data_IF_429928442487
#
_entry.id   IF_429928442487
#
_cell.length_a   1.000
_cell.length_b   1.000
_cell.length_c   1.000
_cell.angle_alpha   90.00
_cell.angle_beta   90.00
_cell.angle_gamma   90.00
#
_symmetry.space_group_name_H-M   'P 1'
#
loop_
_entity.id
_entity.type
_entity.pdbx_description
1 polymer ?
#
# COMPACT_ATOMS: atom_id res chain seq x y z
N UNK A 1 -26.63 -4.53 -5.24
CA UNK A 1 -25.07 -3.68 -4.54
C UNK A 1 -24.55 -4.57 -3.68
N UNK A 2 -25.15 -4.98 -2.74
CA UNK A 2 -24.31 -5.44 -1.51
C UNK A 2 -24.17 -6.94 -1.65
N UNK A 3 -25.34 -7.46 -2.52
CA UNK A 3 -25.20 -8.94 -2.79
C UNK A 3 -23.73 -9.29 -3.72
N UNK A 4 -23.83 -8.40 -5.03
CA UNK A 4 -22.44 -8.73 -6.16
C UNK A 4 -21.07 -8.35 -4.83
N UNK A 5 -21.13 -7.56 -3.76
CA UNK A 5 -20.25 -7.11 -3.20
C UNK A 5 -19.59 -7.90 -2.49
N UNK A 6 -20.75 -9.20 -1.63
CA UNK A 6 -20.45 -10.12 -1.09
C UNK A 6 -20.00 -11.33 -1.59
N UNK A 7 -20.94 -11.20 -2.80
CA UNK A 7 -20.41 -12.59 -4.01
C UNK A 7 -18.74 -12.26 -4.18
N UNK A 8 -18.53 -11.21 -4.85
CA UNK A 8 -17.00 -10.58 -4.99
C UNK A 8 -15.82 -11.27 -3.94
N UNK A 9 -16.12 -10.50 -2.80
CA UNK A 9 -15.18 -11.11 -1.43
C UNK A 9 -15.73 -12.00 -1.38
N UNK A 10 -16.41 -13.18 -1.30
CA UNK A 10 -16.52 -14.45 -1.15
C UNK A 10 -15.72 -15.42 -2.07
N UNK A 11 -15.15 -14.74 -3.25
CA UNK A 11 -14.52 -15.33 -4.76
C UNK A 11 -13.24 -15.01 -4.59
N UNK A 12 -13.01 -14.00 -4.12
CA UNK A 12 -11.61 -13.13 -3.39
C UNK A 12 -11.11 -14.43 -2.31
N UNK A 13 -11.70 -14.75 -0.81
CA UNK A 13 -11.26 -14.92 -0.21
C UNK A 13 -11.49 -16.66 -1.05
N UNK A 14 -11.78 -17.31 -2.02
CA UNK A 14 -12.03 -18.61 -2.34
C UNK A 14 -10.48 -18.67 -3.05
N UNK A 15 -10.12 -18.12 -3.67
CA UNK A 15 -9.14 -18.00 -4.54
C UNK A 15 -7.74 -17.64 -3.98
N UNK A 16 -7.75 -17.16 -2.90
CA UNK A 16 -6.40 -16.60 -2.14
C UNK A 16 -6.24 -17.98 -1.13
N UNK A 17 -7.22 -18.73 -0.60
CA UNK A 17 -7.92 -19.73 0.08
C UNK A 17 -6.87 -20.92 -0.81
N UNK A 18 -7.02 -21.01 -1.92
CA UNK A 18 -6.58 -22.13 -3.37
C UNK A 18 -5.79 -21.68 -3.22
N UNK A 19 -4.90 -20.90 -3.94
CA UNK A 19 -3.75 -20.47 -4.12
C UNK A 19 -2.58 -20.97 -2.97
N UNK A 20 -3.43 -20.26 -1.68
CA UNK A 20 -2.31 -20.75 -0.33
C UNK A 20 -1.91 -22.26 -0.81
N UNK A 21 -3.48 -23.26 -0.87
CA UNK A 21 -3.71 -24.97 -0.28
C UNK A 21 -2.25 -25.57 -1.70
N UNK A 22 -3.03 -24.81 -2.93
CA UNK A 22 -2.68 -25.23 -4.03
C UNK A 22 -0.82 -24.79 -3.46
N UNK A 23 0.12 -23.97 -3.24
CA UNK A 23 1.47 -23.41 -3.08
C UNK A 23 2.14 -24.24 -1.96
N UNK A 24 1.11 -24.60 -0.94
CA UNK A 24 1.48 -25.49 0.42
C UNK A 24 1.93 -26.55 -0.17
N UNK A 25 0.77 -27.29 -1.12
CA UNK A 25 0.98 -28.79 -1.37
C UNK A 25 1.88 -29.07 -2.47
N UNK A 26 2.22 -27.98 -3.50
CA UNK A 26 2.92 -27.58 -4.75
C UNK A 26 4.71 -27.45 -3.55
N UNK A 27 5.01 -26.92 -2.68
CA UNK A 27 6.32 -27.05 -1.75
C UNK A 27 6.30 -28.06 -1.24
N UNK A 28 5.23 -28.47 -0.57
CA UNK A 28 5.33 -30.32 0.04
C UNK A 28 5.53 -31.37 -0.64
N UNK A 29 5.73 -31.07 -2.20
CA UNK A 29 6.06 -31.95 -3.20
C UNK A 29 7.53 -31.95 -3.61
N UNK A 30 8.34 -30.75 -3.34
CA UNK A 30 9.39 -30.31 -3.69
C UNK A 30 10.63 -30.14 -3.61
N UNK A 31 11.68 -30.78 -3.07
CA UNK A 31 12.97 -30.49 -2.18
C UNK A 31 13.28 -29.78 -0.80
N UNK A 32 13.19 -30.48 0.14
CA UNK A 32 13.66 -30.40 1.67
C UNK A 32 14.15 -28.97 1.99
N UNK A 33 15.00 -28.27 1.11
CA UNK A 33 15.18 -26.98 1.32
C UNK A 33 14.27 -25.59 0.56
N UNK A 34 13.56 -25.72 0.12
CA UNK A 34 12.31 -24.83 -0.48
C UNK A 34 11.03 -24.96 0.40
N UNK A 35 10.73 -26.05 1.12
CA UNK A 35 9.68 -26.17 2.20
C UNK A 35 10.41 -25.53 3.44
N UNK A 36 11.67 -25.01 3.85
CA UNK A 36 12.14 -24.99 4.88
C UNK A 36 11.90 -23.22 4.90
N UNK A 37 12.11 -22.77 3.45
CA UNK A 37 12.26 -20.92 3.10
C UNK A 37 11.16 -20.89 3.36
N UNK A 38 10.21 -21.19 2.60
CA UNK A 38 8.81 -21.09 2.06
C UNK A 38 8.06 -21.37 3.70
N UNK A 39 8.30 -22.43 4.54
CA UNK A 39 7.74 -22.45 5.99
C UNK A 39 8.04 -21.20 6.83
N UNK A 40 9.04 -20.77 6.91
CA UNK A 40 9.55 -19.60 7.69
C UNK A 40 9.06 -18.48 7.11
N UNK A 41 8.65 -18.29 5.86
CA UNK A 41 7.96 -17.09 5.56
C UNK A 41 6.60 -16.84 4.75
N UNK A 42 6.11 -18.04 5.31
CA UNK A 42 4.75 -18.68 5.11
C UNK A 42 3.13 -17.16 4.46
N UNK A 43 3.46 -16.19 5.66
CA UNK A 43 2.75 -15.79 6.03
C UNK A 43 2.67 -14.59 5.43
N UNK A 44 4.02 -13.95 4.80
CA UNK A 44 4.37 -13.12 3.88
C UNK A 44 4.26 -13.03 2.59
N UNK A 45 4.39 -14.50 2.34
CA UNK A 45 4.05 -14.58 0.95
C UNK A 45 2.41 -14.48 0.96
N UNK A 46 2.08 -15.31 1.82
CA UNK A 46 0.81 -15.23 1.46
C UNK A 46 -0.29 -13.95 1.90
N UNK A 47 0.24 -12.56 2.43
CA UNK A 47 0.35 -11.64 2.47
C UNK A 47 0.21 -11.01 0.91
N UNK A 48 1.82 -11.59 0.58
CA UNK A 48 1.87 -10.86 -0.62
C UNK A 48 0.99 -11.14 -1.83
N UNK A 49 0.46 -12.56 -1.35
CA UNK A 49 -0.51 -13.25 -2.83
C UNK A 49 -1.82 -12.19 -2.70
N UNK A 50 -2.38 -12.28 -1.20
CA UNK A 50 -3.52 -11.27 -1.08
C UNK A 50 -3.62 -10.35 -1.42
N UNK A 51 -2.41 -9.65 -1.17
CA UNK A 51 -1.97 -7.77 -1.68
C UNK A 51 -2.13 -8.03 -3.02
N UNK A 52 -1.86 -9.05 -3.85
CA UNK A 52 -1.55 -9.08 -5.59
C UNK A 52 -2.78 -8.90 -6.37
N UNK A 53 -3.86 -10.00 -5.62
CA UNK A 53 -5.36 -10.11 -5.94
C UNK A 53 -5.91 -9.31 -5.66
N UNK A 54 -6.10 -9.00 -4.40
CA UNK A 54 -6.89 -7.36 -4.03
C UNK A 54 -6.40 -6.36 -4.67
N UNK A 55 -5.14 -6.19 -5.11
CA UNK A 55 -4.98 -4.87 -5.91
C UNK A 55 -5.30 -5.07 -7.20
N UNK A 56 -5.35 -6.57 -7.84
CA UNK A 56 -6.18 -6.51 -9.14
C UNK A 56 -7.21 -6.22 -9.38
N UNK A 57 -7.68 -6.83 -8.94
CA UNK A 57 -9.67 -6.84 -8.48
C UNK A 57 -9.95 -5.12 -8.33
N UNK A 58 -9.58 -4.58 -7.55
CA UNK A 58 -9.58 -3.26 -7.12
C UNK A 58 -9.43 -2.40 -8.42
N UNK A 59 -8.35 -2.63 -8.81
CA UNK A 59 -7.45 -1.92 -10.04
C UNK A 59 -8.53 -2.26 -11.68
N UNK A 60 -9.05 -3.42 -11.31
CA UNK A 60 -10.06 -3.96 -12.16
C UNK A 60 -11.16 -3.13 -12.57
N UNK A 61 -11.56 -2.70 -11.15
CA UNK A 61 -12.86 -1.83 -11.06
C UNK A 61 -12.32 -0.26 -11.24
N UNK A 62 -11.25 -0.15 -11.81
CA UNK A 62 -10.85 1.58 -12.28
C UNK A 62 -10.74 1.31 -13.78
N UNK A 63 -9.99 -0.18 -14.03
CA UNK A 63 -9.64 -0.09 -15.54
C UNK A 63 -10.65 0.58 -16.42
N UNK A 64 -12.01 0.39 -16.12
CA UNK A 64 -13.41 1.29 -16.94
C UNK A 64 -12.70 2.54 -16.58
N UNK A 65 -12.00 3.61 -15.85
CA UNK A 65 -11.89 4.53 -15.80
C UNK A 65 -13.20 5.99 -15.44
N UNK A 66 -14.35 5.08 -14.76
CA UNK A 66 -15.31 5.26 -14.15
C UNK A 66 -15.41 5.16 -12.68
N UNK A 67 -15.97 6.10 -11.76
CA UNK A 67 -15.72 6.15 -10.49
C UNK A 67 -17.59 5.44 -10.13
N UNK A 68 -17.50 3.90 -9.69
CA UNK A 68 -18.61 3.32 -9.14
C UNK A 68 -19.55 3.99 -8.12
N UNK A 69 -20.79 3.55 -8.06
CA UNK A 69 -21.86 4.40 -6.58
C UNK A 69 -20.95 4.17 -5.62
N UNK A 70 -20.46 3.27 -5.26
CA UNK A 70 -19.34 3.28 -4.16
C UNK A 70 -18.84 4.25 -3.54
N UNK A 71 -17.63 4.49 -5.02
CA UNK A 71 -16.52 5.33 -4.45
C UNK A 71 -17.27 6.92 -4.05
N UNK A 72 -18.30 7.11 -4.85
CA UNK A 72 -19.28 8.44 -4.72
C UNK A 72 -20.29 8.29 -3.42
N UNK A 73 -20.44 7.24 -2.88
CA UNK A 73 -21.75 7.19 -1.60
C UNK A 73 -20.18 7.35 -0.55
N UNK A 74 -19.32 7.14 -0.47
CA UNK A 74 -18.43 7.23 0.52
C UNK A 74 -17.55 8.21 0.48
N UNK A 75 -17.39 9.10 -0.52
CA UNK A 75 -16.96 10.30 -0.14
C UNK A 75 -18.03 11.09 0.05
N UNK A 76 -19.41 11.64 -0.52
CA UNK A 76 -20.58 12.24 -0.11
C UNK A 76 -20.71 11.81 1.60
N UNK A 77 -20.54 10.80 1.82
CA UNK A 77 -21.06 10.21 3.78
C UNK A 77 -19.75 11.17 4.26
N UNK A 78 -18.30 11.10 3.55
CA UNK A 78 -17.25 12.03 4.40
C UNK A 78 -17.14 13.37 4.36
N UNK A 79 -17.97 14.11 3.42
CA UNK A 79 -18.04 14.90 2.82
C UNK A 79 -19.51 15.58 4.14
N UNK A 80 -20.27 15.03 4.32
CA UNK A 80 -21.40 15.41 5.07
C UNK A 80 -21.22 14.96 6.38
N UNK A 81 -20.15 14.32 7.06
CA UNK A 81 -20.03 13.75 7.99
C UNK A 81 -18.62 14.48 8.89
N UNK A 82 -17.79 15.23 8.21
CA UNK A 82 -16.16 16.20 8.50
C UNK A 82 -15.98 17.11 8.68
N UNK A 83 -16.32 17.61 10.17
CA UNK A 83 -16.54 19.25 10.41
C UNK A 83 -15.25 19.67 9.71
N UNK A 84 -15.88 20.68 8.83
CA UNK A 84 -15.06 22.27 8.61
C UNK A 84 -13.75 22.40 9.31
N UNK A 85 -13.96 22.40 10.41
CA UNK A 85 -13.34 22.94 11.75
C UNK A 85 -11.54 21.74 11.71
N UNK A 86 -11.33 20.50 11.14
CA UNK A 86 -10.53 19.39 11.37
C UNK A 86 -9.73 19.04 9.78
N UNK A 87 -10.91 20.66 8.68
CA UNK A 87 -9.46 20.35 7.50
C UNK A 87 -8.08 20.57 7.52
N UNK A 88 -7.83 21.76 8.64
CA UNK A 88 -6.22 21.70 8.67
C UNK A 88 -5.57 20.44 9.32
N UNK A 89 -6.02 19.23 10.18
CA UNK A 89 -5.47 18.27 10.15
C UNK A 89 -5.67 17.25 9.21
N UNK A 90 -6.33 17.43 8.72
CA UNK A 90 -6.45 16.48 7.17
C UNK A 90 -5.20 17.10 6.42
N UNK A 91 -4.85 18.34 6.71
CA UNK A 91 -4.17 18.95 5.30
C UNK A 91 -2.50 18.63 6.01
N UNK A 92 -2.19 18.55 7.46
CA UNK A 92 -1.18 18.24 7.64
C UNK A 92 -0.95 16.71 7.56
N UNK A 93 -1.51 15.83 7.70
CA UNK A 93 -2.01 14.60 7.29
C UNK A 93 -1.31 14.30 5.85
N UNK A 94 -1.62 14.85 5.02
CA UNK A 94 -1.54 15.42 3.51
C UNK A 94 -0.21 15.76 3.50
N UNK A 95 0.19 16.39 4.35
CA UNK A 95 1.46 17.07 4.25
C UNK A 95 2.66 15.71 4.71
N UNK A 96 2.58 15.53 4.98
CA UNK A 96 3.02 14.09 5.96
C UNK A 96 3.72 12.91 4.99
N UNK A 97 2.41 12.75 4.04
CA UNK A 97 2.77 12.09 2.93
C UNK A 97 3.29 12.88 1.42
N UNK A 98 3.78 13.89 1.29
CA UNK A 98 4.14 14.63 0.70
C UNK A 98 5.48 14.15 -0.18
N UNK A 99 5.79 14.71 -1.06
CA UNK A 99 7.28 14.32 -1.36
C UNK A 99 8.05 15.42 -0.81
N UNK A 100 7.79 16.20 -0.50
CA UNK A 100 8.66 17.69 0.27
C UNK A 100 8.93 16.87 1.79
N UNK A 101 7.70 15.90 2.52
CA UNK A 101 8.69 15.79 3.86
C UNK A 101 8.99 14.27 3.74
N UNK A 102 9.08 12.89 2.61
CA UNK A 102 9.15 11.65 2.27
C UNK A 102 10.43 12.06 1.44
N UNK A 103 11.14 12.55 1.31
CA UNK A 103 12.08 13.12 0.66
C UNK A 103 13.58 12.97 1.20
N UNK A 104 13.48 13.94 2.21
CA UNK A 104 14.20 14.06 3.41
C UNK A 104 14.76 13.09 4.24
N UNK A 105 13.03 12.73 4.96
CA UNK A 105 13.33 11.53 5.79
C UNK A 105 13.98 10.32 5.30
N UNK A 106 13.73 10.11 3.98
CA UNK A 106 13.90 8.69 3.24
C UNK A 106 15.32 8.85 3.28
N UNK A 107 15.93 10.47 2.80
CA UNK A 107 17.50 10.06 2.52
C UNK A 107 18.22 9.89 4.09
N UNK A 108 17.91 10.78 4.88
CA UNK A 108 17.79 10.62 6.20
C UNK A 108 17.96 9.19 7.15
N UNK A 109 17.11 8.37 6.31
CA UNK A 109 16.73 7.20 7.30
C UNK A 109 17.75 5.81 6.56
N UNK A 110 18.05 6.19 5.15
CA UNK A 110 19.09 5.34 4.48
C UNK A 110 20.03 5.88 4.65
N UNK A 111 21.18 7.06 5.06
CA UNK A 111 21.81 7.57 5.20
C UNK A 111 22.30 7.30 7.25
N UNK A 112 20.98 6.98 7.97
CA UNK A 112 21.40 6.70 9.30
C UNK A 112 22.05 5.22 9.13
N UNK A 113 21.14 4.69 8.40
CA UNK A 113 21.37 3.02 8.27
C UNK A 113 22.58 2.61 7.40
N UNK A 114 22.84 2.81 6.65
CA UNK A 114 24.15 3.38 5.84
C UNK A 114 25.20 3.50 7.04
N UNK A 115 25.46 4.24 7.43
CA UNK A 115 26.38 4.85 8.83
C UNK A 115 26.11 3.78 9.74
N UNK A 116 25.03 3.38 10.09
CA UNK A 116 24.76 1.72 11.09
C UNK A 116 25.64 0.71 10.28
N UNK A 117 25.85 0.39 8.91
CA UNK A 117 26.16 -0.97 8.67
C UNK A 117 24.79 -1.77 7.99
N UNK A 118 23.55 -1.06 8.26
CA UNK A 118 22.34 -2.26 7.93
C UNK A 118 21.76 -1.59 6.50
N UNK A 119 22.98 -2.41 5.70
CA UNK A 119 23.06 -2.24 4.24
C UNK A 119 21.59 -2.85 3.14
N UNK A 120 21.72 -4.15 4.28
CA UNK A 120 19.89 -4.64 3.07
C UNK A 120 18.86 -3.91 3.82
N UNK A 121 18.66 -2.92 4.83
CA UNK A 121 18.03 -2.25 5.62
C UNK A 121 17.76 -0.85 4.26
N UNK A 122 19.16 -0.78 4.42
CA UNK A 122 18.84 1.05 3.51
C UNK A 122 18.39 0.49 2.21
N UNK A 123 18.84 -0.29 1.66
CA UNK A 123 18.40 -1.24 -0.09
C UNK A 123 16.67 -1.44 0.19
N UNK A 124 16.36 -2.05 0.88
CA UNK A 124 14.97 -2.55 1.24
C UNK A 124 13.78 -1.09 0.74
N UNK A 125 14.57 -0.23 2.07
CA UNK A 125 13.88 0.99 2.15
C UNK A 125 13.96 1.91 0.76
N UNK A 126 15.15 2.09 0.10
CA UNK A 126 15.34 3.16 -1.03
C UNK A 126 14.53 1.85 -2.22
N UNK A 127 14.81 0.70 -2.52
CA UNK A 127 14.22 0.23 -3.77
C UNK A 127 12.39 0.09 -3.56
N UNK A 128 12.14 -0.43 -2.27
CA UNK A 128 10.28 0.09 -2.05
C UNK A 128 10.15 1.73 -2.52
N UNK A 129 10.63 2.50 -2.22
CA UNK A 129 9.69 4.03 -1.98
C UNK A 129 10.14 4.45 -3.68
N UNK A 130 11.24 3.82 -4.30
CA UNK A 130 11.61 4.26 -5.54
C UNK A 130 10.71 3.10 -6.62
N UNK A 131 10.75 2.06 -6.58
CA UNK A 131 9.08 1.45 -7.11
C UNK A 131 7.93 2.11 -6.65
N UNK A 132 7.79 2.41 -5.51
CA UNK A 132 6.31 2.70 -5.52
C UNK A 132 5.86 3.71 -6.07
N UNK A 133 7.09 4.71 -6.14
CA UNK A 133 6.98 5.99 -7.04
C UNK A 133 6.78 5.93 -8.76
N UNK A 134 7.96 4.82 -8.99
CA UNK A 134 7.76 4.29 -10.40
C UNK A 134 6.14 4.29 -10.68
N UNK A 135 5.93 2.86 -9.81
CA UNK A 135 4.52 2.61 -10.22
C UNK A 135 3.58 3.59 -9.77
N UNK A 136 3.64 4.29 -9.10
CA UNK A 136 2.59 5.68 -9.04
C UNK A 136 2.31 6.29 -10.74
N UNK A 137 3.72 6.46 -11.08
CA UNK A 137 3.82 7.32 -12.51
C UNK A 137 3.33 6.40 -13.48
N UNK A 138 3.65 5.20 -13.59
CA UNK A 138 3.12 4.13 -14.74
C UNK A 138 1.72 3.85 -14.68
N UNK A 139 1.16 3.96 -13.48
CA UNK A 139 -0.59 3.69 -13.35
C UNK A 139 -1.20 4.51 -13.49
N UNK A 140 -0.67 6.15 -13.04
CA UNK A 140 -1.28 7.17 -13.80
C UNK A 140 -1.47 7.57 -15.05
N UNK A 141 -0.15 7.74 -16.04
CA UNK A 141 -0.05 7.34 -17.45
C UNK A 141 -0.90 6.59 -17.83
N UNK A 142 -0.86 5.49 -17.41
CA UNK A 142 -2.09 4.09 -17.97
C UNK A 142 -3.19 4.09 -17.74
N UNK A 143 -3.68 4.61 -17.03
CA UNK A 143 -4.83 4.28 -16.78
C UNK A 143 -5.81 6.00 -16.98
N UNK A 144 -5.60 6.92 -16.89
CA UNK A 144 -5.68 8.37 -16.88
C UNK A 144 -6.87 8.88 -16.24
N UNK A 145 -7.59 7.95 -15.00
CA UNK A 145 -8.73 8.13 -14.40
C UNK A 145 -8.53 9.53 -14.05
N UNK A 146 -9.80 10.38 -13.95
CA UNK A 146 -10.21 11.67 -14.12
C UNK A 146 -10.59 11.45 -12.28
N UNK A 147 -10.14 13.21 -11.58
CA UNK A 147 -10.49 13.56 -9.91
C UNK A 147 -11.90 13.18 -9.91
N UNK A 148 -12.51 12.94 -8.54
CA UNK A 148 -13.55 13.55 -7.93
C UNK A 148 -13.55 15.22 -8.17
N UNK A 149 -15.17 15.13 -8.41
CA UNK A 149 -15.89 16.67 -8.64
C UNK A 149 -16.91 16.93 -8.63
N UNK A 150 -17.01 16.13 -7.18
CA UNK A 150 -18.27 15.74 -6.25
C UNK A 150 -18.81 17.92 -5.78
N UNK A 151 -17.62 18.44 -5.49
CA UNK A 151 -17.53 19.71 -4.57
C UNK A 151 -16.05 20.33 -5.27
N UNK A 152 -16.50 21.56 -4.33
CA UNK A 152 -15.11 22.53 -5.00
C UNK A 152 -13.76 21.59 -4.06
N UNK A 153 -12.63 21.73 -4.34
CA UNK A 153 -11.77 21.00 -3.90
C UNK A 153 -10.85 21.74 -4.52
N UNK A 154 -9.32 21.83 -3.39
CA UNK A 154 -7.93 22.65 -4.28
C UNK A 154 -7.19 21.89 -5.31
N UNK A 155 -7.26 22.73 -6.28
CA UNK A 155 -6.77 22.36 -7.47
C UNK A 155 -5.98 20.89 -7.78
N UNK A 156 -5.47 20.17 -8.19
CA UNK A 156 -5.11 18.96 -8.50
C UNK A 156 -4.44 18.17 -9.59
N UNK A 157 -3.50 18.55 -10.20
CA UNK A 157 -2.89 18.04 -11.34
C UNK A 157 -3.53 16.92 -11.73
N UNK A 158 -3.41 15.95 -12.46
CA UNK A 158 -3.10 15.25 -13.26
C UNK A 158 -3.91 13.71 -12.54
N UNK A 159 -3.83 12.21 -13.30
CA UNK A 159 -4.61 11.15 -13.13
C UNK A 159 -5.26 11.36 -11.47
N UNK A 160 -6.39 10.19 -11.04
CA UNK A 160 -6.53 10.30 -9.65
C UNK A 160 -5.51 8.79 -9.23
N UNK A 161 -6.02 8.12 -10.48
CA UNK A 161 -5.13 6.49 -10.01
C UNK A 161 -3.90 6.39 -10.15
N UNK A 162 -3.08 5.54 -9.35
CA UNK A 162 -3.67 5.29 -7.92
C UNK A 162 -2.96 6.73 -7.09
N UNK A 163 -3.60 6.75 -5.45
CA UNK A 163 -3.18 7.87 -5.13
C UNK A 163 -1.46 7.87 -4.35
N UNK A 164 -0.57 8.66 -5.14
CA UNK A 164 0.40 8.63 -4.85
C UNK A 164 1.02 9.01 -3.58
N UNK A 165 0.43 9.82 -2.71
CA UNK A 165 0.81 9.86 -1.37
C UNK A 165 0.41 8.72 -0.74
N UNK A 166 -0.81 8.33 -0.57
CA UNK A 166 -1.12 6.73 -0.19
C UNK A 166 -0.10 5.46 -0.24
N UNK A 167 0.54 5.07 -1.53
CA UNK A 167 1.06 4.61 -2.02
C UNK A 167 2.84 4.65 -1.14
N UNK A 168 3.14 5.42 -1.58
CA UNK A 168 4.45 5.91 -1.43
C UNK A 168 5.02 6.07 0.19
N UNK A 169 3.55 6.06 1.12
CA UNK A 169 3.44 6.03 2.28
C UNK A 169 3.44 4.71 3.07
N UNK A 170 2.57 4.09 1.91
CA UNK A 170 2.60 2.57 2.52
C UNK A 170 3.79 1.50 2.38
N UNK A 171 4.47 2.08 1.21
CA UNK A 171 5.46 1.32 0.77
C UNK A 171 6.57 1.69 1.53
N UNK A 172 7.07 2.77 2.56
CA UNK A 172 7.67 3.61 2.82
C UNK A 172 7.94 3.12 4.65
N UNK A 173 6.34 2.48 4.99
CA UNK A 173 6.09 2.14 6.44
C UNK A 173 6.06 0.89 6.46
N UNK A 174 5.61 0.36 5.32
CA UNK A 174 5.81 -1.58 5.31
C UNK A 174 7.85 -1.88 4.99
N UNK A 175 8.12 -1.08 4.57
CA UNK A 175 9.57 -1.49 4.41
C UNK A 175 10.02 -0.55 5.86
N UNK A 176 9.62 -0.11 6.37
CA UNK A 176 10.18 0.38 7.85
C UNK A 176 9.60 -0.58 8.97
N UNK A 177 8.35 -1.00 9.01
CA UNK A 177 8.14 -2.38 9.75
C UNK A 177 9.44 -3.45 10.00
N UNK A 178 9.43 -3.93 8.40
CA UNK A 178 10.55 -5.15 7.98
C UNK A 178 11.81 -4.48 8.41
N UNK A 179 12.43 -3.36 8.21
CA UNK A 179 13.60 -3.24 8.92
C UNK A 179 13.54 -3.48 10.31
N UNK A 180 12.77 -2.36 10.98
CA UNK A 180 12.47 -2.57 12.04
C UNK A 180 12.75 -3.93 13.14
N UNK A 181 11.29 -5.03 12.81
CA UNK A 181 11.53 -6.10 12.76
C UNK A 181 13.05 -7.05 12.76
N UNK A 182 13.33 -6.58 12.03
CA UNK A 182 15.23 -7.00 11.63
C UNK A 182 16.00 -7.01 12.67
N UNK A 183 15.97 -5.41 13.08
CA UNK A 183 17.02 -4.48 13.70
C UNK A 183 16.61 -4.71 15.41
N UNK A 184 15.24 -4.66 15.93
CA UNK A 184 14.66 -4.87 16.97
C UNK A 184 13.40 -5.65 17.41
N UNK A 185 13.34 -6.61 16.64
CA UNK A 185 12.30 -7.52 16.78
C UNK A 185 10.91 -7.22 17.98
N UNK A 186 11.43 -6.83 19.04
CA UNK A 186 10.80 -6.38 20.61
C UNK A 186 9.89 -5.36 20.02
N UNK A 187 10.20 -4.82 18.94
CA UNK A 187 9.09 -3.04 18.69
C UNK A 187 8.39 -3.00 18.02
N UNK A 188 8.38 -4.67 16.80
CA UNK A 188 7.61 -4.51 16.20
C UNK A 188 6.12 -4.25 15.70
N UNK A 189 5.52 -4.37 17.00
CA UNK A 189 4.12 -4.31 17.22
C UNK A 189 3.75 -2.89 17.28
N UNK A 190 4.89 -2.01 18.21
CA UNK A 190 4.63 -0.31 18.41
C UNK A 190 4.81 0.13 17.05
N UNK A 191 6.11 -0.50 16.05
CA UNK A 191 6.13 -0.18 14.98
C UNK A 191 5.31 -0.15 13.66
N UNK A 192 4.67 -1.00 13.71
CA UNK A 192 3.32 -1.48 13.03
C UNK A 192 2.62 -0.85 13.21
N UNK A 193 2.19 -0.38 14.76
CA UNK A 193 0.64 0.37 15.07
C UNK A 193 1.22 2.25 14.27
N UNK A 194 2.44 2.31 14.16
CA UNK A 194 2.36 3.87 13.83
C UNK A 194 2.13 4.02 12.20
N UNK A 195 2.71 2.78 11.65
CA UNK A 195 2.86 2.96 10.20
C UNK A 195 1.26 2.42 9.94
N UNK A 196 0.38 1.70 10.44
CA UNK A 196 -1.15 1.58 10.35
C UNK A 196 -1.48 2.93 10.61
N UNK A 197 -1.41 3.90 11.50
CA UNK A 197 -1.84 5.18 11.70
C UNK A 197 -2.09 6.11 10.80
N UNK A 198 -0.24 6.13 10.43
CA UNK A 198 0.08 7.05 9.58
C UNK A 198 -0.80 7.14 8.30
N UNK A 199 -0.38 5.59 7.06
CA UNK A 199 -1.08 5.38 6.05
C UNK A 199 -2.44 5.55 6.30
N UNK A 200 -3.21 5.43 7.28
CA UNK A 200 -4.46 5.08 7.51
C UNK A 200 -4.35 6.56 7.48
N UNK A 201 -4.28 7.63 8.26
CA UNK A 201 -4.63 8.86 8.09
C UNK A 201 -4.27 9.88 6.90
N UNK A 202 -3.20 9.16 6.38
CA UNK A 202 -2.48 9.83 5.12
C UNK A 202 -3.72 9.42 4.22
N UNK A 203 -4.20 8.27 4.27
CA UNK A 203 -5.68 8.06 2.84
C UNK A 203 -6.74 8.34 3.16
N UNK A 204 -7.11 8.35 4.38
CA UNK A 204 -8.17 9.19 4.81
C UNK A 204 -8.43 11.17 4.47
N UNK A 205 -7.14 11.63 4.93
CA UNK A 205 -6.81 12.87 4.34
C UNK A 205 -7.73 13.09 2.73
N UNK A 206 -6.83 11.78 1.67
CA UNK A 206 -6.60 12.41 0.42
C UNK A 206 -8.58 12.52 -0.29
N UNK A 207 -9.43 11.49 0.71
CA UNK A 207 -11.02 11.54 0.91
C UNK A 207 -11.39 12.71 0.90
N UNK A 208 -11.32 12.85 2.19
CA UNK A 208 -11.61 14.28 3.10
C UNK A 208 -11.57 15.38 1.95
N UNK A 209 -9.76 15.80 1.48
CA UNK A 209 -10.44 16.39 0.76
C UNK A 209 -10.47 16.45 -0.23
N UNK A 210 -11.32 15.56 -1.24
CA UNK A 210 -12.20 15.05 -2.03
C UNK A 210 -11.23 14.96 -3.60
N UNK A 211 -9.86 14.38 -3.71
CA UNK A 211 -8.79 14.43 -4.48
C UNK A 211 -8.86 12.99 -4.95
N UNK A 212 -9.03 12.02 -4.53
CA UNK A 212 -9.11 10.88 -4.73
C UNK A 212 -10.20 10.18 -4.42
N UNK A 213 -10.32 9.04 -5.45
CA UNK A 213 -11.69 8.04 -5.02
C UNK A 213 -11.31 7.38 -3.82
N UNK A 214 -12.12 6.83 -3.08
CA UNK A 214 -11.76 5.39 -2.02
C UNK A 214 -11.27 3.90 -2.79
N UNK A 215 -11.57 3.78 -3.94
CA UNK A 215 -10.96 2.58 -4.42
C UNK A 215 -9.37 3.33 -5.27
N UNK A 216 -9.06 4.23 -5.36
CA UNK A 216 -7.24 4.96 -5.76
C UNK A 216 -6.59 4.97 -4.74
N UNK A 217 -7.29 4.73 -2.91
CA UNK A 217 -6.37 4.84 -1.86
C UNK A 217 -6.40 3.45 -1.56
N UNK A 218 -7.45 2.72 -1.41
CA UNK A 218 -7.21 0.95 -1.49
C UNK A 218 -6.36 0.33 -2.02
N UNK A 219 -6.50 0.72 -3.62
CA UNK A 219 -5.49 0.19 -4.13
C UNK A 219 -3.94 0.32 -3.97
N UNK A 220 -3.78 2.22 -3.60
CA UNK A 220 -2.87 2.68 -3.77
C UNK A 220 -2.35 1.64 -1.72
N UNK A 221 -3.09 1.77 -0.91
CA UNK A 221 -2.55 0.98 0.02
C UNK A 221 -1.75 -0.92 -0.46
N UNK A 222 -2.76 -1.19 -0.91
CA UNK A 222 -2.92 -2.60 -1.31
C UNK A 222 -0.96 -2.78 -2.09
N UNK A 223 -1.04 -2.24 -3.15
CA UNK A 223 0.38 -2.07 -3.99
C UNK A 223 1.53 -1.73 -3.13
N UNK A 224 1.21 -0.90 -2.12
CA UNK A 224 2.39 0.10 -1.74
C UNK A 224 2.49 -0.98 -0.35
N UNK A 225 2.01 -2.32 0.29
CA UNK A 225 2.46 -3.31 1.26
C UNK A 225 2.89 -4.11 0.16
N UNK A 226 2.32 -4.55 -0.98
CA UNK A 226 2.73 -5.23 -2.03
C UNK A 226 4.55 -5.32 -2.14
N UNK A 227 4.43 -4.37 -2.49
CA UNK A 227 6.28 -3.69 -3.53
C UNK A 227 7.33 -4.15 -2.03
N UNK A 228 7.47 -3.79 -0.64
CA UNK A 228 8.36 -3.87 0.17
C UNK A 228 8.26 -5.21 0.51
N UNK A 229 7.04 -6.50 0.91
CA UNK A 229 6.87 -7.52 0.91
C UNK A 229 7.70 -8.40 -0.23
N UNK A 230 7.30 -8.33 -1.09
CA UNK A 230 7.98 -8.98 -2.57
C UNK A 230 9.15 -8.19 -2.36
N UNK A 231 9.84 -7.44 -3.14
CA UNK A 231 11.36 -6.63 -2.46
C UNK A 231 11.81 -7.91 -1.65
N UNK A 232 11.51 -7.57 -0.10
CA UNK A 232 12.04 -8.22 0.85
C UNK A 232 12.35 -9.86 0.97
N UNK A 233 11.45 -10.59 0.03
CA UNK A 233 11.53 -12.03 0.17
C UNK A 233 12.30 -11.82 -1.01
N UNK A 234 12.48 -11.12 -2.15
CA UNK A 234 13.60 -11.03 -2.96
C UNK A 234 14.79 -10.63 -2.71
N UNK A 235 15.19 -9.63 -1.64
CA UNK A 235 16.62 -9.30 -1.23
C UNK A 235 16.68 -10.45 -0.17
N UNK A 236 15.83 -11.52 0.57
CA UNK A 236 16.58 -12.05 1.35
C UNK A 236 16.81 -13.55 1.05
N UNK A 237 16.57 -13.80 -0.13
CA UNK A 237 17.11 -14.48 -0.83
C UNK A 237 18.50 -14.51 -1.64
N UNK A 238 19.03 -13.12 -2.28
CA UNK A 238 20.24 -13.02 -2.19
C UNK A 238 21.23 -12.70 -0.75
N UNK A 239 20.66 -12.51 -0.09
CA UNK A 239 21.45 -12.35 1.25
C UNK A 239 21.54 -13.73 2.10
N UNK A 240 21.05 -14.84 1.84
CA UNK A 240 20.92 -16.00 2.32
C UNK A 240 22.33 -16.88 1.72
#
# INVERSE_FOLDING_TARGET
>A
MTFELIKDLVKLVLIVAFLFVALSVYLGWKQRAWTAFAEKRRFSILMTLVLAIVGIKVSEDVVNRESGPFDVLVLQFIHANVASSLTGLFEAATISGSARVLLPLVISMVVALLCAKRRFEALLITVSVLSGSMTVYVLKAAVGRARPALWDTQWYWGSSFPSGHTLVVAALATATVISANRIWPGSRKFVMSIALVWVFSVGISRLVLGVHWPTDVLAAVCIGMFLPLAIGIVLESLYA
#
